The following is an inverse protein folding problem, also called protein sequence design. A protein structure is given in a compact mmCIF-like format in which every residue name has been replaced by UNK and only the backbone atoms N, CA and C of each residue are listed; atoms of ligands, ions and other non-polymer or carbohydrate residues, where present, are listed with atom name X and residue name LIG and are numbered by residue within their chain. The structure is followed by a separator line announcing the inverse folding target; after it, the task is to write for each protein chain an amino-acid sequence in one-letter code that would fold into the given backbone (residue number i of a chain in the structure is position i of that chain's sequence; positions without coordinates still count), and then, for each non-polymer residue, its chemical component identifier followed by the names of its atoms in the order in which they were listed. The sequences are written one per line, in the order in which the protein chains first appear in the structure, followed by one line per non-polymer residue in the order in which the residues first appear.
data_IF_919403313566
#
_entry.id   IF_919403313566
#
_cell.length_a   1.000
_cell.length_b   1.000
_cell.length_c   1.000
_cell.angle_alpha   90.00
_cell.angle_beta   90.00
_cell.angle_gamma   90.00
#
_symmetry.space_group_name_H-M   'P 1'
#
loop_
_entity.id
_entity.type
_entity.pdbx_description
1 polymer ?
#
# COMPACT_ATOMS: atom_id res chain seq x y z
N UNK A 1 11.92 37.30 -0.28
CA UNK A 1 11.99 36.28 -0.62
C UNK A 1 12.64 35.47 0.47
N UNK A 2 12.09 34.12 1.16
CA UNK A 2 13.29 33.34 1.83
C UNK A 2 12.76 32.21 2.02
N UNK A 3 13.76 31.43 1.17
CA UNK A 3 13.71 29.74 0.54
C UNK A 3 13.69 28.57 2.40
N UNK A 4 12.68 28.38 2.10
CA UNK A 4 12.47 27.13 3.16
C UNK A 4 13.39 26.27 2.72
N UNK A 5 13.96 25.40 4.14
CA UNK A 5 15.08 24.34 4.09
C UNK A 5 14.59 23.16 3.43
N UNK A 6 15.22 22.77 2.21
CA UNK A 6 14.77 21.66 1.96
C UNK A 6 15.23 20.47 2.78
N UNK A 7 13.94 19.57 3.67
CA UNK A 7 14.42 18.48 4.31
C UNK A 7 14.77 16.95 3.71
N UNK A 8 15.89 16.90 4.17
CA UNK A 8 16.65 15.56 3.81
C UNK A 8 15.38 13.94 3.89
N UNK A 9 15.97 13.31 2.33
CA UNK A 9 14.88 12.42 1.81
C UNK A 9 15.88 11.52 2.79
N UNK A 10 15.45 11.02 3.83
CA UNK A 10 15.98 10.06 4.47
C UNK A 10 15.66 8.55 3.59
N UNK A 11 16.71 8.11 2.09
CA UNK A 11 16.45 6.85 1.77
C UNK A 11 16.13 5.49 3.18
N UNK A 12 15.15 4.87 2.43
CA UNK A 12 15.27 3.90 3.45
C UNK A 12 16.46 2.62 3.28
N UNK A 13 16.98 2.60 4.53
CA UNK A 13 17.89 1.67 4.82
C UNK A 13 18.15 0.10 4.14
N UNK A 14 19.72 0.02 3.95
CA UNK A 14 19.10 -1.24 3.06
C UNK A 14 18.87 -2.40 4.06
N UNK A 15 19.11 -2.37 5.47
CA UNK A 15 18.38 -3.32 6.55
C UNK A 15 16.50 -2.93 6.36
N UNK A 16 16.24 -2.29 6.17
CA UNK A 16 14.66 -1.67 6.40
C UNK A 16 14.14 -2.43 4.85
N UNK A 17 14.56 -2.72 4.09
CA UNK A 17 14.16 -3.56 2.65
C UNK A 17 14.35 -4.93 2.70
N UNK A 18 15.43 -5.33 3.44
CA UNK A 18 15.64 -6.96 3.84
C UNK A 18 14.99 -7.54 5.10
N UNK A 19 14.82 -6.91 6.31
CA UNK A 19 13.75 -7.22 7.11
C UNK A 19 12.01 -6.48 6.82
N UNK A 20 12.05 -6.13 5.43
CA UNK A 20 10.39 -6.38 5.59
C UNK A 20 9.56 -7.19 6.18
N UNK A 21 8.29 -6.65 6.61
CA UNK A 21 7.90 -7.72 7.43
C UNK A 21 6.80 -8.41 6.13
N UNK A 22 6.58 -8.86 6.41
CA UNK A 22 5.32 -9.95 5.66
C UNK A 22 3.68 -9.80 5.96
N UNK A 23 2.83 -9.86 5.28
CA UNK A 23 1.38 -9.87 5.55
C UNK A 23 0.98 -10.90 6.86
N UNK A 24 1.97 -12.73 6.78
CA UNK A 24 1.69 -13.26 8.00
C UNK A 24 2.36 -12.55 9.70
N UNK A 25 3.07 -11.69 9.42
CA UNK A 25 3.79 -11.20 10.33
C UNK A 25 2.66 -10.03 11.18
N UNK A 26 2.49 -9.30 10.28
CA UNK A 26 1.03 -8.31 10.53
C UNK A 26 -0.07 -8.93 11.05
N UNK A 27 -0.42 -10.08 10.34
CA UNK A 27 -0.97 -11.10 10.71
C UNK A 27 -1.29 -11.35 12.70
N UNK A 28 -0.20 -12.05 12.57
CA UNK A 28 0.46 -12.44 13.64
C UNK A 28 0.33 -11.05 14.74
N UNK A 29 0.95 -10.64 14.72
CA UNK A 29 1.01 -8.97 15.41
C UNK A 29 -0.40 -8.29 16.27
N UNK A 30 -1.28 -8.59 14.86
CA UNK A 30 -2.86 -7.73 15.53
C UNK A 30 -3.81 -9.38 16.11
N UNK A 31 -2.77 -10.78 15.92
CA UNK A 31 -3.43 -11.43 16.54
C UNK A 31 -2.76 -11.57 18.24
N UNK A 32 -1.96 -10.75 18.53
CA UNK A 32 -0.93 -11.10 19.45
C UNK A 32 -1.34 -10.71 20.90
N UNK A 33 -2.15 -9.76 20.75
CA UNK A 33 -2.95 -8.45 21.37
C UNK A 33 -4.71 -8.51 21.33
N UNK A 34 -5.29 -9.17 21.63
CA UNK A 34 -6.82 -9.01 21.33
C UNK A 34 -7.69 -7.98 21.67
N UNK A 35 -6.65 -6.74 22.84
CA UNK A 35 -7.43 -6.01 23.62
C UNK A 35 -7.37 -4.88 22.37
N UNK A 36 -8.65 -4.15 21.92
CA UNK A 36 -9.13 -2.66 21.30
C UNK A 36 -7.91 -1.73 21.64
N UNK A 37 -7.41 -2.10 22.19
CA UNK A 37 -6.00 -1.06 22.41
C UNK A 37 -5.45 -1.58 21.65
N UNK A 38 -4.25 -2.75 21.69
CA UNK A 38 -3.51 -3.29 21.47
C UNK A 38 -4.05 -3.49 19.70
N UNK A 39 -4.66 -3.60 19.34
CA UNK A 39 -5.07 -3.73 17.84
C UNK A 39 -4.94 -2.70 16.82
N UNK A 40 -5.40 -1.40 17.63
CA UNK A 40 -5.71 -0.65 17.72
C UNK A 40 -4.23 0.28 17.00
N UNK A 41 -3.18 -0.23 18.05
CA UNK A 41 -1.86 0.50 17.97
C UNK A 41 -1.04 -0.50 17.02
N UNK A 42 -1.73 -1.30 16.72
CA UNK A 42 -0.41 -2.39 16.05
C UNK A 42 -1.00 -1.87 14.24
N UNK A 43 -2.47 -1.63 14.32
CA UNK A 43 -3.11 -1.44 13.08
C UNK A 43 -2.32 -0.27 12.83
N UNK A 44 -2.11 0.97 13.43
CA UNK A 44 -1.43 2.50 13.23
C UNK A 44 -0.45 2.07 13.09
N UNK A 45 0.95 1.63 13.84
CA UNK A 45 1.79 0.72 13.00
C UNK A 45 2.18 -0.13 11.50
N UNK A 46 1.28 -0.56 11.41
CA UNK A 46 1.10 -0.98 10.11
C UNK A 46 0.90 -0.26 9.56
N UNK A 47 0.07 0.62 9.05
CA UNK A 47 -0.45 1.98 8.15
C UNK A 47 0.84 2.66 7.89
N UNK A 48 1.79 3.30 8.72
CA UNK A 48 3.23 4.25 8.83
C UNK A 48 3.88 3.27 8.16
N UNK A 49 3.96 1.55 7.94
CA UNK A 49 5.47 0.69 7.67
C UNK A 49 4.77 0.84 5.87
N UNK A 50 3.33 1.08 5.80
CA UNK A 50 2.91 0.80 4.49
C UNK A 50 3.29 1.88 3.79
N UNK A 51 3.01 2.86 4.13
CA UNK A 51 2.93 3.90 3.81
C UNK A 51 4.53 4.45 3.15
N UNK A 52 5.32 3.90 4.18
CA UNK A 52 6.95 4.09 3.72
C UNK A 52 7.02 3.10 2.49
N UNK A 53 6.60 1.99 2.67
CA UNK A 53 6.86 1.11 1.37
C UNK A 53 6.78 0.98 0.25
N UNK A 54 4.77 1.64 0.38
CA UNK A 54 4.20 1.98 -0.90
C UNK A 54 5.17 2.69 -1.90
N UNK A 55 6.35 3.64 -0.74
CA UNK A 55 6.96 4.51 -1.89
C UNK A 55 8.25 4.38 -2.45
N UNK A 56 8.42 2.97 -1.83
CA UNK A 56 9.83 2.56 -2.29
C UNK A 56 9.73 2.48 -3.52
N UNK A 57 11.02 2.36 -4.69
CA UNK A 57 11.09 2.18 -6.35
C UNK A 57 10.86 0.60 -6.81
N UNK A 58 10.63 -0.25 -5.78
CA UNK A 58 10.89 -1.50 -5.72
C UNK A 58 9.36 -1.92 -6.29
N UNK A 59 9.05 -3.03 -7.73
CA UNK A 59 7.87 -3.52 -7.68
C UNK A 59 7.31 -4.50 -6.72
N UNK A 60 8.20 -5.68 -6.03
CA UNK A 60 7.89 -6.41 -4.91
C UNK A 60 7.34 -5.99 -3.85
N UNK A 61 8.41 -4.43 -3.45
CA UNK A 61 7.99 -4.03 -1.75
C UNK A 61 6.51 -3.31 -2.12
N UNK A 62 6.33 -2.91 -3.55
CA UNK A 62 4.78 -2.00 -3.35
C UNK A 62 4.03 -3.45 -3.38
N UNK A 63 4.66 -4.14 -3.98
CA UNK A 63 3.29 -5.39 -4.08
C UNK A 63 3.14 -5.94 -2.46
N UNK A 64 4.03 -6.17 -1.71
CA UNK A 64 3.91 -6.39 0.12
C UNK A 64 3.06 -5.61 0.65
N UNK A 65 3.58 -3.83 0.49
CA UNK A 65 2.70 -2.82 1.43
C UNK A 65 1.60 -3.23 0.73
N UNK A 66 0.70 -3.41 -0.88
CA UNK A 66 -0.32 -2.75 -0.80
C UNK A 66 -1.20 -4.32 -0.84
N UNK A 67 -0.18 -5.32 -0.53
CA UNK A 67 -1.09 -6.77 0.09
C UNK A 67 -1.41 -6.47 1.54
N UNK A 68 -0.67 -6.06 2.49
CA UNK A 68 -0.79 -5.34 3.84
C UNK A 68 -2.14 -4.59 3.88
N UNK A 69 -2.01 -3.62 2.97
CA UNK A 69 -3.30 -2.53 2.96
C UNK A 69 -4.80 -3.12 2.58
N UNK A 70 -4.55 -3.95 1.30
CA UNK A 70 -5.74 -4.55 1.10
C UNK A 70 -6.05 -5.59 2.33
N UNK A 71 -5.30 -6.19 3.07
CA UNK A 71 -5.98 -7.26 3.73
C UNK A 71 -6.50 -5.96 5.35
N UNK A 72 -5.83 -5.15 5.58
CA UNK A 72 -6.52 -3.98 6.28
C UNK A 72 -7.63 -3.33 6.16
N UNK A 73 -7.83 -3.09 4.60
CA UNK A 73 -9.09 -2.51 4.23
C UNK A 73 -10.10 -3.30 4.17
N UNK A 74 -9.85 -4.63 4.22
CA UNK A 74 -11.02 -5.82 4.96
C UNK A 74 -12.06 -6.12 5.49
N UNK A 75 -10.60 -5.59 6.92
CA UNK A 75 -11.15 -5.97 8.21
C UNK A 75 -12.36 -4.71 8.53
N UNK A 76 -12.40 -3.99 7.61
CA UNK A 76 -13.39 -2.63 8.25
C UNK A 76 -12.52 -1.54 8.97
N UNK A 77 -11.31 -1.49 8.78
CA UNK A 77 -10.84 -0.48 10.44
C UNK A 77 -10.34 0.75 9.08
N UNK A 78 -10.79 1.63 8.10
CA UNK A 78 -9.87 2.47 7.28
C UNK A 78 -11.02 2.87 6.44
N UNK A 79 -11.23 4.19 6.35
CA UNK A 79 -11.98 4.55 4.76
C UNK A 79 -11.01 4.22 3.95
N UNK A 80 -10.99 3.66 3.39
CA UNK A 80 -9.91 3.54 1.81
C UNK A 80 -9.84 4.42 0.58
N UNK A 81 -10.27 5.75 0.91
CA UNK A 81 -10.17 7.11 0.04
C UNK A 81 -9.88 8.04 0.44
N UNK A 82 -8.78 8.10 1.60
CA UNK A 82 -7.57 9.03 1.76
C UNK A 82 -6.29 8.16 1.06
N UNK A 83 -6.34 8.80 0.04
CA UNK A 83 -4.64 8.48 -1.12
C UNK A 83 -3.46 8.67 -0.54
N UNK A 84 -2.79 7.68 -0.59
CA UNK A 84 -2.03 7.64 -1.80
C UNK A 84 -1.35 6.41 -2.56
N UNK A 85 -2.76 5.37 -2.20
CA UNK A 85 -2.75 3.77 -2.98
C UNK A 85 -3.13 3.32 -4.45
N UNK A 86 -4.00 4.47 -5.07
CA UNK A 86 -4.61 4.64 -6.17
C UNK A 86 -3.26 4.12 -7.33
N UNK A 87 -2.25 5.06 -7.53
CA UNK A 87 -1.34 5.20 -8.39
C UNK A 87 -0.63 4.12 -8.23
N UNK A 88 -0.24 3.47 -7.09
CA UNK A 88 1.02 2.64 -6.77
C UNK A 88 0.33 1.25 -7.46
N UNK A 89 -1.19 0.78 -7.04
CA UNK A 89 -2.07 0.03 -7.71
C UNK A 89 -2.20 -0.52 -9.19
N UNK A 90 -2.04 0.94 -9.74
CA UNK A 90 -2.08 1.54 -11.14
C UNK A 90 -0.55 0.87 -11.92
N UNK A 91 0.11 1.35 -11.02
CA UNK A 91 1.74 0.64 -11.49
C UNK A 91 2.11 -0.26 -11.38
N UNK A 92 1.22 -1.33 -10.56
CA UNK A 92 1.18 -3.18 -10.54
C UNK A 92 0.42 -3.28 -11.77
N UNK A 93 -0.60 -2.79 -11.57
CA UNK A 93 -1.24 -3.28 -12.71
C UNK A 93 -0.67 -3.39 -14.51
N UNK A 94 0.00 -2.39 -14.28
CA UNK A 94 1.25 -2.36 -15.62
C UNK A 94 2.31 -3.40 -15.33
N UNK A 95 2.82 -4.34 -14.44
CA UNK A 95 3.80 -5.38 -14.23
C UNK A 95 3.46 -6.29 -15.44
N UNK A 96 4.18 -7.26 -15.82
CA UNK A 96 4.66 -8.07 -16.15
C UNK A 96 3.68 -9.50 -15.69
N UNK A 97 3.95 -9.20 -14.53
CA UNK A 97 3.94 -10.33 -13.13
C UNK A 97 2.41 -10.45 -13.10
N UNK A 98 1.42 -11.52 -13.02
CA UNK A 98 0.45 -11.62 -12.98
C UNK A 98 0.35 -12.01 -11.57
N UNK A 99 0.89 -12.09 -10.15
CA UNK A 99 0.61 -11.89 -9.13
C UNK A 99 0.19 -10.49 -8.57
N UNK A 100 1.02 -9.52 -9.26
CA UNK A 100 1.18 -7.83 -8.97
C UNK A 100 -0.32 -7.63 -9.58
N UNK A 101 -0.23 -8.02 -10.80
CA UNK A 101 -2.06 -7.42 -11.43
C UNK A 101 -2.86 -8.26 -10.85
N UNK A 102 -3.44 -9.38 -10.53
CA UNK A 102 -3.90 -9.92 -9.78
C UNK A 102 -4.35 -9.07 -8.12
N UNK A 103 -3.53 -8.74 -7.37
CA UNK A 103 -3.63 -8.36 -6.35
C UNK A 103 -3.93 -6.16 -6.88
N UNK A 104 -3.43 -5.95 -7.38
CA UNK A 104 -3.77 -4.73 -7.67
C UNK A 104 -5.18 -4.69 -8.32
N UNK A 105 -5.90 -5.32 -8.82
CA UNK A 105 -6.94 -5.71 -9.39
C UNK A 105 -8.53 -5.73 -8.01
N UNK A 106 -7.43 -6.45 -7.35
CA UNK A 106 -8.41 -7.04 -6.57
C UNK A 106 -8.56 -5.17 -5.27
N UNK A 107 -6.90 -4.61 -5.49
CA UNK A 107 -6.77 -3.62 -4.34
C UNK A 107 -7.81 -1.97 -4.88
N UNK A 108 -7.52 -1.81 -6.22
CA UNK A 108 -8.60 -1.48 -7.26
C UNK A 108 -9.84 -1.34 -7.05
N UNK A 109 -10.52 -2.58 -6.92
CA UNK A 109 -12.15 -2.85 -6.41
C UNK A 109 -12.20 -2.62 -5.16
N UNK A 110 -11.69 -2.21 -4.16
CA UNK A 110 -11.78 -2.20 -2.49
C UNK A 110 -11.30 -0.73 -2.34
N UNK A 111 -10.99 0.02 -3.62
CA UNK A 111 -9.87 1.59 -3.29
C UNK A 111 -11.05 2.40 -3.98
N UNK A 112 -11.88 2.00 -5.02
CA UNK A 112 -12.20 2.77 -5.88
C UNK A 112 -13.26 3.79 -5.09
N UNK A 113 -12.81 5.37 -5.72
CA UNK A 113 -12.95 7.02 -4.80
C UNK A 113 -13.27 7.97 -6.07
N UNK A 114 -14.64 8.52 -5.75
CA UNK A 114 -14.71 9.66 -6.96
C UNK A 114 -12.76 10.57 -7.03
N UNK A 115 -12.27 10.74 -6.30
CA UNK A 115 -10.87 11.58 -5.86
C UNK A 115 -9.95 10.56 -7.06
N UNK A 116 -10.21 9.20 -7.23
CA UNK A 116 -9.29 8.34 -8.17
C UNK A 116 -9.76 8.75 -9.48
N UNK A 117 -11.28 8.91 -9.82
CA UNK A 117 -11.26 8.56 -11.22
C UNK A 117 -10.91 9.01 -12.40
N UNK A 118 -9.43 10.34 -12.13
CA UNK A 118 -8.60 10.51 -13.12
C UNK A 118 -7.90 9.24 -13.43
N UNK A 119 -7.75 8.43 -12.95
CA UNK A 119 -7.16 7.57 -13.25
C UNK A 119 -7.49 6.02 -14.00
N UNK A 120 -8.92 6.20 -14.19
CA UNK A 120 -9.87 4.97 -14.74
C UNK A 120 -9.53 4.89 -15.89
N UNK A 121 -9.06 5.58 -17.23
CA UNK A 121 -7.97 5.61 -18.67
C UNK A 121 -7.52 4.88 -18.37
N UNK A 122 -6.34 4.99 -17.58
CA UNK A 122 -4.83 4.21 -17.48
C UNK A 122 -5.29 3.17 -17.02
N UNK A 123 -5.74 2.47 -15.82
CA UNK A 123 -6.75 1.38 -15.76
C UNK A 123 -7.42 0.43 -16.62
N UNK A 124 -8.04 1.15 -17.26
CA UNK A 124 -9.08 0.91 -18.53
C UNK A 124 -8.28 0.19 -19.59
N UNK A 125 -7.21 0.95 -19.84
CA UNK A 125 -6.14 0.78 -21.11
C UNK A 125 -5.43 -0.62 -20.34
N UNK A 126 -5.39 -1.04 -19.22
CA UNK A 126 -4.42 -2.24 -19.16
C UNK A 126 -5.32 -2.94 -18.94
N UNK A 127 -6.45 -3.09 -18.88
CA UNK A 127 -7.71 -4.38 -18.94
C UNK A 127 -7.72 -4.46 -20.39
N UNK A 128 -7.72 -3.82 -21.25
CA UNK A 128 -7.65 -3.89 -22.75
C UNK A 128 -6.52 -4.49 -23.39
N UNK A 129 -4.97 -4.42 -22.48
CA UNK A 129 -4.27 -5.29 -22.97
C UNK A 129 -3.64 -6.79 -22.02
N UNK A 130 -4.39 -6.67 -21.32
CA UNK A 130 -4.54 -8.04 -20.57
C UNK A 130 -4.99 -8.98 -21.48
#
# INVERSE_FOLDING_TARGET
MASAPSAPSTAPSLVDTLFQRSLDDLVKSLRADPSAAGESLAVARALSEIHREIRAPDAATKAVALQKFTYLSSLHFVPVASHPLAFPAIELLASPHLPHKRLAYLAASLSLHPASLSLLPLATHQIHKD
#
